data_IF_766521300198
#
_entry.id   IF_766521300198
#
_cell.length_a   1.000
_cell.length_b   1.000
_cell.length_c   1.000
_cell.angle_alpha   90.00
_cell.angle_beta   90.00
_cell.angle_gamma   90.00
#
_symmetry.space_group_name_H-M   'P 1'
#
loop_
_entity.id
_entity.type
_entity.pdbx_description
1 polymer ?
#
# COMPACT_ATOMS: atom_id res chain seq x y z
N UNK A 1 -46.59 -50.51 13.34
CA UNK A 1 -46.26 -49.00 13.11
C UNK A 1 -46.71 -48.46 14.64
N UNK A 2 -44.67 -48.40 15.10
CA UNK A 2 -44.45 -47.82 16.33
C UNK A 2 -42.87 -47.15 16.32
N UNK A 3 -42.05 -47.61 15.70
CA UNK A 3 -40.68 -47.17 15.46
C UNK A 3 -40.81 -45.53 14.37
N UNK A 4 -41.50 -45.81 13.31
CA UNK A 4 -41.91 -43.82 12.78
C UNK A 4 -42.56 -42.80 13.73
N UNK A 5 -43.15 -43.24 14.81
CA UNK A 5 -43.25 -42.12 15.12
C UNK A 5 -42.58 -41.25 16.33
N UNK A 6 -41.35 -42.11 16.44
CA UNK A 6 -40.85 -41.46 17.85
C UNK A 6 -39.35 -40.56 16.94
N UNK A 7 -38.94 -40.96 15.80
CA UNK A 7 -37.98 -40.62 13.91
C UNK A 7 -38.78 -38.52 14.22
N UNK A 8 -39.95 -38.93 14.10
CA UNK A 8 -40.65 -37.38 13.92
C UNK A 8 -40.77 -36.54 15.22
N UNK A 9 -40.49 -37.06 16.22
CA UNK A 9 -40.64 -36.37 17.65
C UNK A 9 -39.31 -35.83 18.11
N UNK A 10 -38.32 -36.13 17.52
CA UNK A 10 -36.76 -35.51 17.74
C UNK A 10 -36.67 -34.83 16.89
N UNK A 11 -37.00 -34.54 15.47
CA UNK A 11 -36.72 -33.95 14.43
C UNK A 11 -37.59 -32.21 15.40
N UNK A 12 -38.45 -32.51 15.53
CA UNK A 12 -39.34 -31.39 16.09
C UNK A 12 -38.28 -30.57 17.10
N UNK A 13 -37.67 -31.34 18.32
CA UNK A 13 -37.17 -30.73 19.26
C UNK A 13 -35.51 -29.85 19.00
N UNK A 14 -35.47 -30.26 17.89
CA UNK A 14 -34.03 -29.35 17.17
C UNK A 14 -34.56 -28.34 16.00
N UNK A 15 -35.84 -28.06 15.93
CA UNK A 15 -36.15 -27.48 14.90
C UNK A 15 -36.58 -26.08 15.85
N UNK A 16 -36.59 -26.05 17.39
CA UNK A 16 -37.47 -25.55 17.91
C UNK A 16 -36.80 -23.75 18.61
N UNK A 17 -35.19 -24.59 18.31
CA UNK A 17 -34.04 -23.27 18.78
C UNK A 17 -33.83 -22.01 17.66
N UNK A 18 -33.61 -22.71 16.56
CA UNK A 18 -33.24 -21.57 15.37
C UNK A 18 -34.72 -21.08 15.05
N UNK A 19 -35.97 -20.75 15.27
CA UNK A 19 -36.84 -19.58 15.00
C UNK A 19 -37.20 -18.98 15.96
N UNK A 20 -36.15 -19.41 17.61
CA UNK A 20 -36.61 -18.14 18.38
C UNK A 20 -35.67 -17.18 18.61
N UNK A 21 -34.40 -17.43 18.27
CA UNK A 21 -33.32 -16.60 18.16
C UNK A 21 -33.36 -15.56 16.96
N UNK A 22 -34.28 -15.71 16.17
CA UNK A 22 -34.11 -14.66 15.16
C UNK A 22 -35.37 -13.64 14.94
N UNK A 23 -36.53 -13.85 15.80
CA UNK A 23 -37.29 -13.01 16.21
C UNK A 23 -37.19 -12.06 17.60
N UNK A 24 -36.10 -12.52 18.25
CA UNK A 24 -36.20 -11.50 18.74
C UNK A 24 -34.45 -10.34 18.23
N UNK A 25 -34.11 -10.63 17.11
CA UNK A 25 -33.55 -9.30 16.62
C UNK A 25 -34.24 -8.69 15.64
N UNK A 26 -35.46 -9.29 15.12
CA UNK A 26 -36.17 -8.35 13.92
C UNK A 26 -36.75 -7.33 14.89
N UNK A 27 -37.13 -6.92 16.18
CA UNK A 27 -37.79 -6.10 17.02
C UNK A 27 -37.43 -5.25 17.49
N UNK A 28 -36.77 -4.24 17.08
CA UNK A 28 -36.00 -2.97 17.29
C UNK A 28 -36.24 -1.80 16.34
N UNK A 29 -36.64 -2.18 14.77
CA UNK A 29 -37.39 -1.35 14.33
C UNK A 29 -39.05 -1.16 14.35
N UNK A 30 -39.45 0.24 14.71
CA UNK A 30 -40.78 0.79 14.96
C UNK A 30 -41.45 1.10 16.52
N UNK A 31 -41.57 2.01 17.25
CA UNK A 31 -42.40 2.47 17.74
C UNK A 31 -41.29 3.75 18.30
N UNK A 32 -41.85 5.17 17.70
CA UNK A 32 -42.98 6.06 17.93
C UNK A 32 -43.31 7.21 17.25
N UNK A 33 -44.81 6.77 16.03
CA UNK A 33 -45.20 7.63 14.98
C UNK A 33 -46.33 7.70 16.20
N UNK A 34 -46.17 9.19 16.70
CA UNK A 34 -47.96 9.27 17.15
C UNK A 34 -48.08 10.83 16.64
N UNK A 35 -49.36 10.54 15.42
CA UNK A 35 -50.29 11.51 14.87
C UNK A 35 -49.61 13.25 14.74
N UNK A 36 -49.96 13.55 13.45
CA UNK A 36 -50.23 14.63 12.88
C UNK A 36 -51.51 14.91 13.33
N UNK A 37 -51.94 16.03 14.13
CA UNK A 37 -53.14 16.93 13.74
C UNK A 37 -52.47 18.58 13.53
N UNK A 38 -52.78 19.63 12.98
CA UNK A 38 -52.18 20.63 12.70
C UNK A 38 -53.06 21.55 13.28
N UNK A 39 -53.01 22.69 13.91
CA UNK A 39 -53.28 24.03 12.93
C UNK A 39 -52.62 25.12 13.33
N UNK A 40 -52.23 25.53 12.42
CA UNK A 40 -52.30 27.06 11.77
C UNK A 40 -50.80 27.95 12.75
N UNK A 41 -50.01 28.47 11.47
CA UNK A 41 -49.35 30.03 11.37
C UNK A 41 -49.54 30.93 11.94
N UNK A 42 -48.18 31.45 12.58
CA UNK A 42 -47.79 32.66 12.33
C UNK A 42 -46.15 33.20 13.50
N UNK A 43 -45.56 33.99 12.86
CA UNK A 43 -43.97 33.47 13.52
C UNK A 43 -43.28 34.48 14.69
N UNK A 44 -42.52 34.49 15.24
CA UNK A 44 -41.61 35.06 15.24
C UNK A 44 -40.64 35.03 14.92
N UNK A 45 -39.43 36.43 14.45
CA UNK A 45 -38.53 36.95 14.40
C UNK A 45 -36.81 35.69 14.63
N UNK A 46 -36.44 35.59 13.74
CA UNK A 46 -34.92 36.21 13.36
C UNK A 46 -34.18 36.97 14.18
N UNK A 47 -33.48 36.93 15.32
CA UNK A 47 -32.28 37.56 15.60
C UNK A 47 -30.66 36.94 16.38
N UNK A 48 -30.37 36.19 16.19
CA UNK A 48 -29.36 36.30 16.56
C UNK A 48 -28.39 35.90 15.67
N UNK A 49 -26.91 36.63 15.63
CA UNK A 49 -25.86 36.23 14.31
C UNK A 49 -25.25 34.85 14.96
N UNK A 50 -24.89 33.50 13.80
CA UNK A 50 -24.53 33.03 13.95
C UNK A 50 -23.26 33.29 12.71
N UNK A 51 -22.44 33.46 13.53
CA UNK A 51 -21.04 33.97 12.43
C UNK A 51 -20.66 32.33 12.31
N UNK A 52 -19.95 32.29 11.16
CA UNK A 52 -19.66 30.81 10.58
C UNK A 52 -18.47 30.62 11.42
N UNK A 53 -18.68 29.54 11.69
CA UNK A 53 -16.61 29.33 12.01
C UNK A 53 -15.79 28.84 10.90
N UNK A 54 -15.95 29.80 9.83
CA UNK A 54 -15.03 30.08 8.57
C UNK A 54 -13.29 29.88 9.33
N UNK A 55 -13.16 29.02 10.00
CA UNK A 55 -11.62 28.87 10.09
C UNK A 55 -11.32 27.78 9.59
N UNK A 56 -11.69 26.89 8.65
CA UNK A 56 -10.84 26.24 7.88
C UNK A 56 -10.11 26.77 7.02
N UNK A 57 -9.07 27.79 7.33
CA UNK A 57 -7.98 28.21 6.45
C UNK A 57 -7.04 27.09 6.28
N UNK A 58 -7.36 26.56 5.31
CA UNK A 58 -6.40 25.26 4.91
C UNK A 58 -5.23 25.80 4.76
N UNK A 59 -5.10 24.97 5.74
CA UNK A 59 -3.10 25.09 5.86
C UNK A 59 -2.48 24.46 4.53
N UNK A 60 -2.64 25.34 3.31
CA UNK A 60 -1.88 24.80 2.05
C UNK A 60 -0.38 24.75 2.63
N UNK A 61 -0.05 24.06 2.88
CA UNK A 61 1.82 23.38 2.97
C UNK A 61 1.84 23.84 1.84
N UNK A 62 3.17 24.56 1.49
CA UNK A 62 3.37 25.21 0.42
C UNK A 62 4.24 23.66 -0.08
N UNK A 63 3.71 22.50 -1.03
CA UNK A 63 3.99 22.00 -1.58
C UNK A 63 5.68 21.62 -2.17
N UNK A 64 6.88 21.35 -1.80
CA UNK A 64 7.91 21.51 -2.71
C UNK A 64 8.76 20.09 -2.53
N UNK A 65 9.12 20.20 -4.01
CA UNK A 65 9.83 19.01 -4.14
C UNK A 65 11.35 18.45 -3.58
N UNK A 66 11.30 17.25 -3.81
CA UNK A 66 12.59 16.99 -2.63
C UNK A 66 13.24 15.48 -3.40
N UNK A 67 14.55 14.99 -3.47
CA UNK A 67 14.79 13.86 -4.16
C UNK A 67 15.42 12.85 -2.54
N UNK A 68 15.43 11.83 -2.97
CA UNK A 68 16.23 11.08 -2.29
C UNK A 68 17.42 10.72 -2.54
N UNK A 69 18.10 11.35 -1.12
CA UNK A 69 19.67 10.81 -1.41
C UNK A 69 20.25 9.66 -0.98
N UNK A 70 19.38 8.74 -0.35
CA UNK A 70 20.34 7.26 0.19
C UNK A 70 19.75 6.31 -0.99
N UNK A 71 20.24 5.22 -0.72
CA UNK A 71 20.21 3.92 -1.90
C UNK A 71 18.83 3.74 -1.54
N UNK A 72 18.08 3.77 -0.33
CA UNK A 72 16.85 2.77 0.29
C UNK A 72 16.37 3.75 1.46
N UNK A 73 15.32 4.11 1.39
CA UNK A 73 14.67 5.30 2.57
C UNK A 73 13.37 4.56 3.16
N UNK A 74 13.32 4.55 4.56
CA UNK A 74 11.83 3.94 5.03
C UNK A 74 10.77 5.29 5.18
N UNK A 75 9.56 4.96 4.55
CA UNK A 75 8.56 5.60 4.76
C UNK A 75 7.70 5.06 5.78
N UNK A 76 7.44 5.53 6.92
CA UNK A 76 6.66 5.29 8.38
C UNK A 76 5.48 5.81 8.22
N UNK A 77 4.26 4.96 8.82
CA UNK A 77 3.09 5.86 8.90
C UNK A 77 2.76 6.40 9.89
N UNK A 78 3.99 6.85 10.72
CA UNK A 78 4.31 8.12 11.92
C UNK A 78 5.64 8.48 11.91
N UNK A 79 5.69 9.71 12.69
CA UNK A 79 7.09 10.79 12.18
C UNK A 79 7.97 10.24 13.52
N UNK A 80 8.08 8.83 13.53
CA UNK A 80 9.40 8.62 14.70
C UNK A 80 9.75 7.08 14.07
N UNK A 81 11.12 6.54 14.05
CA UNK A 81 11.77 5.18 13.64
C UNK A 81 11.11 4.07 13.86
N UNK A 82 10.69 3.81 15.35
CA UNK A 82 9.56 3.01 16.04
C UNK A 82 8.15 2.94 15.34
N UNK A 83 7.96 3.63 14.39
CA UNK A 83 6.68 3.47 13.59
C UNK A 83 6.45 2.39 12.61
N UNK A 84 5.53 1.89 12.07
CA UNK A 84 5.54 0.66 10.78
C UNK A 84 6.06 1.53 9.74
N UNK A 85 7.03 0.87 9.13
CA UNK A 85 7.36 0.73 8.00
C UNK A 85 5.64 0.77 7.10
N UNK A 86 5.91 1.52 5.84
CA UNK A 86 4.14 1.22 5.09
C UNK A 86 4.96 1.34 3.73
N UNK A 87 6.23 1.91 3.66
CA UNK A 87 6.48 1.95 2.19
C UNK A 87 8.20 2.15 2.15
N UNK A 88 8.78 2.56 0.99
CA UNK A 88 10.27 2.26 0.62
C UNK A 88 10.99 3.29 -0.63
N UNK A 89 11.32 4.52 -0.52
CA UNK A 89 11.66 5.12 -1.26
C UNK A 89 13.08 4.91 -1.68
N UNK A 90 13.67 4.83 -3.05
CA UNK A 90 14.57 4.93 -3.34
C UNK A 90 15.79 5.94 -4.37
N UNK A 91 16.82 5.55 -4.28
CA UNK A 91 18.21 7.27 -4.35
C UNK A 91 17.37 7.37 -5.88
N UNK A 92 17.48 9.01 -6.02
CA UNK A 92 16.88 9.92 -6.98
C UNK A 92 15.58 10.08 -7.07
N UNK A 93 14.73 9.12 -6.39
CA UNK A 93 13.53 9.60 -6.90
C UNK A 93 12.87 11.05 -6.29
N UNK A 94 11.90 11.29 -6.45
CA UNK A 94 11.20 12.58 -6.79
C UNK A 94 9.86 12.31 -5.94
N UNK A 95 10.06 13.55 -4.83
CA UNK A 95 8.76 13.32 -3.81
C UNK A 95 8.08 14.87 -3.30
N UNK A 96 6.86 14.81 -3.22
CA UNK A 96 6.16 15.78 -2.59
C UNK A 96 6.04 16.35 -0.99
N UNK A 97 6.65 16.96 -0.98
CA UNK A 97 7.05 16.97 0.78
C UNK A 97 5.55 17.89 0.80
N UNK A 98 4.30 17.64 1.79
CA UNK A 98 3.46 18.64 2.31
C UNK A 98 3.81 19.06 3.66
N UNK A 99 4.79 18.97 4.07
CA UNK A 99 4.67 18.79 5.90
C UNK A 99 6.44 18.76 5.96
N UNK A 100 6.76 19.75 7.15
CA UNK A 100 8.29 19.78 7.53
C UNK A 100 7.45 19.77 9.12
N UNK A 101 8.01 18.88 9.69
CA UNK A 101 8.07 19.17 11.52
C UNK A 101 8.95 18.34 12.14
N UNK A 102 9.48 19.04 13.09
CA UNK A 102 10.85 18.51 14.03
C UNK A 102 11.60 16.81 13.43
N UNK A 103 12.27 17.41 11.96
CA UNK A 103 13.21 16.63 10.92
C UNK A 103 12.52 15.35 11.03
N UNK A 104 11.03 15.55 10.14
CA UNK A 104 10.32 14.49 9.49
C UNK A 104 9.24 15.37 8.68
N UNK A 105 9.55 14.82 7.17
CA UNK A 105 8.66 15.43 6.37
C UNK A 105 7.63 14.70 5.72
N UNK A 106 6.33 14.99 5.96
CA UNK A 106 5.07 14.30 5.29
C UNK A 106 4.97 14.06 3.79
N UNK A 107 4.68 12.94 3.16
CA UNK A 107 4.62 13.01 1.87
C UNK A 107 3.00 12.82 1.31
N UNK A 108 1.90 12.51 1.97
CA UNK A 108 0.71 11.88 1.72
C UNK A 108 0.19 12.67 2.63
N UNK A 109 -1.35 12.72 2.19
CA UNK A 109 -2.64 13.83 3.51
C UNK A 109 -2.58 12.64 4.40
N UNK A 110 -3.07 13.11 5.65
CA UNK A 110 -3.59 12.03 6.94
C UNK A 110 -4.97 11.68 6.41
N UNK A 111 -4.77 10.57 6.54
CA UNK A 111 -5.95 9.18 6.42
C UNK A 111 -6.20 8.52 7.77
N UNK A 112 -7.08 8.62 7.87
CA UNK A 112 -8.16 7.94 8.85
C UNK A 112 -8.80 6.51 8.80
N UNK A 113 -8.31 5.46 9.03
CA UNK A 113 -8.59 3.77 8.82
C UNK A 113 -10.38 3.92 9.27
N UNK A 114 -10.96 4.18 10.96
CA UNK A 114 -11.98 4.45 11.61
C UNK A 114 -12.23 5.51 12.43
N UNK A 115 -13.31 5.78 12.56
CA UNK A 115 -14.28 6.69 13.14
C UNK A 115 -13.52 6.61 15.08
N UNK A 116 -13.07 7.81 15.28
CA UNK A 116 -12.42 7.81 15.98
C UNK A 116 -10.61 7.03 16.58
N UNK A 117 -10.21 6.10 15.38
CA UNK A 117 -8.75 6.26 15.23
C UNK A 117 -7.85 6.98 15.43
N UNK A 118 -6.42 6.41 15.33
CA UNK A 118 -5.28 7.46 14.96
C UNK A 118 -5.45 7.76 13.41
N UNK A 119 -5.04 9.71 13.08
CA UNK A 119 -4.49 9.97 11.65
C UNK A 119 -3.03 9.34 11.71
N UNK A 120 -3.08 8.71 10.62
CA UNK A 120 -1.49 8.22 10.15
C UNK A 120 -1.66 8.59 8.80
N UNK A 121 0.06 9.34 7.99
CA UNK A 121 0.73 9.71 6.91
C UNK A 121 1.39 8.75 6.66
N UNK A 122 1.99 9.13 5.56
CA UNK A 122 3.24 8.84 4.87
C UNK A 122 4.30 9.97 5.65
N UNK A 123 5.60 9.30 6.22
CA UNK A 123 6.20 10.06 6.71
C UNK A 123 8.01 9.72 6.61
N UNK A 124 8.56 10.31 6.68
CA UNK A 124 10.36 10.29 5.67
C UNK A 124 11.15 10.96 6.81
N UNK A 125 12.09 10.85 7.13
CA UNK A 125 13.33 11.04 8.08
C UNK A 125 14.28 12.10 6.90
N UNK A 126 13.79 13.38 7.19
CA UNK A 126 14.25 14.26 6.65
C UNK A 126 15.79 14.40 5.67
N UNK A 127 16.61 13.71 6.55
CA UNK A 127 17.70 13.45 6.31
C UNK A 127 18.00 12.60 5.14
N UNK A 128 17.47 12.01 4.95
CA UNK A 128 17.21 11.13 3.69
C UNK A 128 16.83 11.81 2.19
N UNK A 129 16.68 13.08 2.15
CA UNK A 129 16.34 14.03 1.19
C UNK A 129 16.78 15.00 0.89
N UNK A 130 16.87 15.64 -0.41
CA UNK A 130 17.55 17.11 -0.77
C UNK A 130 16.35 17.88 -1.60
N UNK A 131 16.51 19.39 -1.29
CA UNK A 131 16.29 19.96 -2.31
C UNK A 131 16.75 20.14 -4.08
N UNK A 132 17.79 19.66 -3.94
CA UNK A 132 18.17 19.52 -4.63
C UNK A 132 18.57 18.06 -5.79
N UNK A 133 18.61 17.50 -7.08
CA UNK A 133 18.94 16.49 -7.62
C UNK A 133 20.38 15.49 -7.15
N UNK A 134 20.09 14.51 -6.52
CA UNK A 134 21.76 13.68 -6.55
C UNK A 134 22.13 13.35 -7.79
N UNK A 135 23.54 14.15 -7.91
CA UNK A 135 24.45 13.31 -8.98
C UNK A 135 24.73 12.04 -8.80
N UNK A 136 24.29 11.02 -8.96
CA UNK A 136 24.67 9.46 -9.34
C UNK A 136 25.71 9.03 -9.82
N UNK A 137 26.91 8.93 -9.16
CA UNK A 137 28.18 8.97 -10.04
C UNK A 137 28.35 6.84 -10.97
N UNK A 138 28.72 6.99 -11.36
CA UNK A 138 29.18 5.97 -11.97
C UNK A 138 29.52 4.37 -11.28
N UNK A 139 30.47 4.95 -10.79
CA UNK A 139 30.55 4.07 -9.40
C UNK A 139 29.54 3.16 -8.14
N UNK A 140 28.85 4.90 -7.90
CA UNK A 140 28.09 4.37 -6.89
C UNK A 140 26.63 3.43 -7.66
N UNK A 141 26.40 3.87 -9.12
CA UNK A 141 25.10 3.46 -9.81
C UNK A 141 25.19 1.63 -9.25
N UNK A 142 26.56 1.07 -9.83
CA UNK A 142 27.21 0.24 -9.82
C UNK A 142 27.01 -0.41 -8.37
N UNK A 143 27.41 0.15 -7.44
CA UNK A 143 27.29 -0.45 -6.23
C UNK A 143 25.82 -0.42 -5.44
N UNK A 144 24.85 0.32 -5.95
CA UNK A 144 23.26 0.20 -6.39
C UNK A 144 23.05 -1.18 -6.42
N UNK A 145 22.81 -1.04 -7.72
CA UNK A 145 22.58 -2.51 -9.05
C UNK A 145 23.18 -3.34 -8.07
N UNK A 146 24.84 -3.61 -7.67
CA UNK A 146 25.09 -4.86 -6.72
C UNK A 146 24.05 -5.05 -5.81
N UNK A 147 23.78 -4.50 -4.95
CA UNK A 147 23.31 -4.31 -3.64
C UNK A 147 21.68 -4.99 -3.87
N UNK A 148 21.21 -4.62 -5.25
CA UNK A 148 20.00 -5.55 -5.91
C UNK A 148 20.25 -7.06 -6.20
N UNK A 149 21.32 -7.27 -6.70
CA UNK A 149 21.93 -8.67 -6.88
C UNK A 149 22.37 -9.34 -6.77
N UNK A 150 23.04 -9.10 -5.18
CA UNK A 150 23.93 -10.35 -4.51
C UNK A 150 23.01 -11.22 -3.83
N UNK A 151 21.86 -11.91 -4.10
CA UNK A 151 21.37 -13.34 -4.31
C UNK A 151 20.80 -14.01 -5.41
N UNK A 152 21.22 -13.17 -6.61
CA UNK A 152 20.96 -13.96 -8.06
C UNK A 152 21.92 -15.19 -8.08
N UNK A 153 21.28 -16.08 -8.99
CA UNK A 153 22.08 -17.53 -9.03
C UNK A 153 22.77 -17.21 -10.16
N UNK A 154 24.10 -18.11 -10.08
CA UNK A 154 25.49 -17.86 -10.88
C UNK A 154 25.82 -16.18 -11.18
N UNK A 155 25.55 -15.29 -10.25
CA UNK A 155 26.06 -14.00 -10.08
C UNK A 155 27.01 -13.94 -11.01
N UNK A 156 28.17 -14.36 -10.15
CA UNK A 156 29.82 -14.33 -10.35
C UNK A 156 30.05 -14.45 -12.82
N UNK A 157 29.25 -15.55 -12.89
CA UNK A 157 29.75 -15.92 -14.24
C UNK A 157 28.38 -15.23 -14.97
N UNK A 158 27.41 -14.24 -14.37
CA UNK A 158 26.42 -13.13 -15.60
C UNK A 158 26.36 -11.63 -15.03
N UNK A 159 27.23 -11.39 -13.99
CA UNK A 159 27.30 -9.87 -13.27
C UNK A 159 26.68 -8.86 -14.11
N UNK A 160 27.52 -8.98 -15.30
CA UNK A 160 27.96 -7.75 -16.70
C UNK A 160 25.80 -7.77 -16.84
N UNK A 161 25.66 -9.11 -17.41
CA UNK A 161 24.67 -9.20 -17.71
C UNK A 161 23.33 -8.59 -17.13
N UNK A 162 23.14 -9.37 -15.91
CA UNK A 162 22.09 -9.14 -14.49
C UNK A 162 22.10 -7.39 -14.71
N UNK A 163 23.67 -6.54 -14.39
CA UNK A 163 23.76 -4.95 -13.88
C UNK A 163 23.07 -4.47 -15.34
N UNK A 164 23.36 -5.05 -16.38
CA UNK A 164 22.91 -3.95 -17.67
C UNK A 164 21.47 -4.62 -17.46
N UNK A 165 20.78 -5.31 -17.26
CA UNK A 165 19.50 -5.86 -17.44
C UNK A 165 18.16 -5.35 -16.51
N UNK A 166 19.13 -5.11 -15.41
CA UNK A 166 18.63 -4.96 -14.12
C UNK A 166 18.53 -3.45 -14.19
N UNK A 167 19.34 -2.64 -14.31
CA UNK A 167 19.02 -0.97 -15.12
C UNK A 167 18.39 -0.70 -16.19
N UNK A 168 18.43 -2.16 -17.52
CA UNK A 168 17.17 -1.28 -18.36
C UNK A 168 16.40 -1.27 -17.91
N UNK A 169 15.61 -2.56 -17.21
CA UNK A 169 14.56 -3.01 -16.90
C UNK A 169 14.12 -1.38 -15.60
N UNK A 170 14.89 -1.12 -14.73
CA UNK A 170 15.04 0.42 -14.33
C UNK A 170 14.37 1.39 -14.69
N UNK A 171 15.35 1.59 -15.25
CA UNK A 171 15.18 2.81 -16.65
C UNK A 171 13.80 2.92 -17.30
N UNK A 172 13.14 1.57 -17.65
CA UNK A 172 12.49 1.47 -18.81
C UNK A 172 10.86 1.59 -17.97
N UNK A 173 11.18 1.62 -16.39
CA UNK A 173 10.14 1.57 -15.55
C UNK A 173 9.08 0.14 -15.69
N UNK A 174 9.90 -0.62 -16.02
CA UNK A 174 9.23 -2.52 -16.35
C UNK A 174 9.32 -3.15 -14.82
N UNK A 175 10.61 -2.86 -14.16
CA UNK A 175 10.41 -2.90 -12.50
C UNK A 175 11.05 -1.52 -11.78
N UNK A 176 10.85 -1.85 -10.43
CA UNK A 176 11.05 -1.14 -9.71
C UNK A 176 12.28 -1.68 -8.47
N UNK A 177 12.98 -0.80 -7.64
CA UNK A 177 14.35 -1.37 -6.92
C UNK A 177 13.30 -2.74 -6.08
N UNK A 178 12.57 -2.56 -5.31
CA UNK A 178 11.85 -3.44 -4.41
C UNK A 178 11.67 -4.70 -5.39
N UNK A 179 11.46 -5.10 -6.49
CA UNK A 179 10.76 -6.11 -6.82
C UNK A 179 12.39 -6.91 -7.29
N UNK A 180 13.95 -6.34 -7.13
CA UNK A 180 14.72 -6.95 -6.85
C UNK A 180 15.34 -7.39 -5.43
N UNK A 181 14.81 -6.19 -4.78
CA UNK A 181 15.05 -6.93 -3.13
C UNK A 181 14.43 -8.25 -2.85
N UNK A 182 13.14 -8.54 -3.35
CA UNK A 182 12.34 -9.37 -2.55
C UNK A 182 13.15 -10.81 -2.98
N UNK A 183 13.50 -10.80 -4.47
CA UNK A 183 14.11 -12.72 -5.04
C UNK A 183 15.32 -12.48 -4.58
N UNK A 184 16.17 -11.00 -4.29
CA UNK A 184 17.94 -11.08 -3.97
C UNK A 184 18.10 -10.68 -5.90
N UNK A 185 17.58 -10.88 -6.32
CA UNK A 185 18.02 -10.97 -8.29
C UNK A 185 17.43 -11.83 -8.61
N UNK A 186 18.34 -12.45 -9.78
CA UNK A 186 17.98 -13.17 -10.99
C UNK A 186 17.73 -14.23 -10.44
N UNK A 187 16.82 -15.48 -10.26
CA UNK A 187 16.44 -16.51 -10.24
C UNK A 187 16.87 -17.22 -11.51
N UNK A 188 17.41 -18.64 -11.47
CA UNK A 188 17.61 -19.50 -12.77
C UNK A 188 16.62 -20.02 -12.63
N UNK A 189 15.74 -20.40 -13.95
CA UNK A 189 14.84 -20.85 -14.64
C UNK A 189 14.69 -22.43 -14.55
N UNK A 190 13.93 -23.08 -13.75
CA UNK A 190 13.96 -24.72 -13.92
C UNK A 190 12.95 -25.35 -15.33
N UNK A 191 12.11 -24.33 -15.48
CA UNK A 191 10.64 -24.57 -16.65
C UNK A 191 12.01 -24.71 -17.75
N UNK A 192 12.71 -23.68 -18.15
CA UNK A 192 13.60 -23.18 -19.49
C UNK A 192 14.68 -24.22 -19.23
N UNK A 193 14.91 -25.91 -19.45
CA UNK A 193 16.08 -26.51 -19.23
C UNK A 193 16.73 -26.80 -20.06
N UNK A 194 17.19 -26.18 -21.27
CA UNK A 194 17.71 -25.96 -22.42
C UNK A 194 18.44 -23.92 -21.96
N UNK A 195 19.86 -23.95 -22.40
CA UNK A 195 20.38 -22.33 -22.23
C UNK A 195 20.27 -22.11 -20.86
N UNK A 196 21.11 -20.55 -20.67
CA UNK A 196 20.76 -20.32 -19.23
C UNK A 196 20.11 -19.01 -19.01
N UNK A 197 18.75 -19.34 -18.77
CA UNK A 197 17.42 -18.80 -18.44
C UNK A 197 17.46 -18.17 -17.09
N UNK A 198 17.19 -16.94 -16.68
CA UNK A 198 17.21 -16.87 -15.25
C UNK A 198 15.94 -15.55 -15.48
N UNK A 199 14.92 -15.29 -14.13
CA UNK A 199 13.73 -14.70 -14.32
C UNK A 199 13.54 -13.94 -13.02
N UNK A 200 12.97 -12.94 -12.85
CA UNK A 200 11.83 -12.20 -11.71
C UNK A 200 11.08 -11.82 -11.65
N UNK A 201 10.59 -11.61 -10.89
CA UNK A 201 9.46 -11.13 -11.10
C UNK A 201 8.99 -9.20 -10.79
N UNK A 202 8.18 -8.61 -11.11
CA UNK A 202 8.09 -7.18 -11.11
C UNK A 202 6.55 -6.93 -11.05
N UNK A 203 6.14 -6.39 -10.39
CA UNK A 203 5.14 -6.01 -10.05
C UNK A 203 4.02 -7.02 -9.38
N UNK A 204 4.76 -7.76 -8.70
CA UNK A 204 3.78 -8.51 -7.71
C UNK A 204 4.70 -10.31 -8.44
N UNK A 205 4.10 -11.46 -7.98
CA UNK A 205 4.37 -12.96 -8.18
C UNK A 205 3.33 -13.61 -8.74
N UNK A 206 2.41 -12.86 -9.73
CA UNK A 206 2.13 -13.44 -10.79
C UNK A 206 2.59 -13.86 -11.42
N UNK A 207 1.95 -14.70 -12.80
CA UNK A 207 2.89 -14.98 -14.00
C UNK A 207 3.20 -14.34 -15.22
N UNK A 208 1.77 -13.18 -15.13
CA UNK A 208 2.25 -12.03 -15.87
C UNK A 208 3.33 -11.03 -15.60
N UNK A 209 3.45 -11.57 -14.35
CA UNK A 209 4.72 -9.96 -13.71
C UNK A 209 6.19 -11.08 -13.98
N UNK A 210 6.16 -12.17 -14.49
CA UNK A 210 7.32 -13.08 -14.64
C UNK A 210 7.78 -12.76 -15.93
N UNK A 211 9.49 -12.04 -15.88
CA UNK A 211 9.90 -11.46 -16.93
C UNK A 211 11.49 -12.63 -16.72
N UNK A 212 11.38 -12.86 -17.84
CA UNK A 212 12.81 -13.89 -18.03
C UNK A 212 13.90 -13.09 -19.22
N UNK A 213 15.11 -13.69 -18.96
CA UNK A 213 16.43 -13.07 -19.00
C UNK A 213 17.20 -14.63 -20.03
N UNK A 214 17.52 -14.55 -21.10
CA UNK A 214 18.39 -15.55 -22.07
C UNK A 214 19.71 -14.52 -21.88
N UNK A 215 20.93 -14.92 -20.87
CA UNK A 215 22.11 -14.30 -20.62
C UNK A 215 23.17 -14.71 -21.58
N UNK A 216 22.74 -15.80 -22.42
CA UNK A 216 23.30 -15.86 -23.45
C UNK A 216 23.20 -14.76 -24.85
N UNK A 217 22.18 -14.84 -25.03
CA UNK A 217 21.51 -14.21 -26.05
C UNK A 217 21.09 -12.60 -25.52
N UNK A 218 21.22 -12.07 -24.37
CA UNK A 218 20.90 -10.68 -23.52
C UNK A 218 19.30 -10.43 -23.62
N UNK A 219 18.54 -11.53 -24.25
CA UNK A 219 17.16 -11.42 -25.03
C UNK A 219 16.15 -11.41 -23.47
N UNK A 220 15.41 -10.39 -23.20
CA UNK A 220 14.21 -10.20 -22.23
C UNK A 220 13.08 -10.86 -22.71
N UNK A 221 11.84 -11.47 -22.37
CA UNK A 221 10.85 -12.14 -22.99
C UNK A 221 9.93 -12.41 -21.59
N UNK A 222 9.02 -12.70 -22.02
CA UNK A 222 7.65 -13.17 -21.14
C UNK A 222 7.10 -14.34 -21.75
N UNK A 223 6.01 -14.75 -20.77
CA UNK A 223 5.35 -16.12 -20.99
C UNK A 223 4.04 -16.07 -21.48
#
# INVERSE_FOLDING_TARGET
>A
MKKVLIVFAILFLLGGIGAGCYFVFMKEEQQTTQNVEEPSVTPPKMNDKVQPIMDLESRVSEVTEYYVTERRVNVYNQPNLQALVIDSLYKGEKVAVLEKANGWFRLSDYILYEEGGEETAEWVDSKGLSDSEPVIKEQERLEILDAYLQKSDDLKAHLDVFRNKTQQLLDDQACVPSDFEELGGWVRSVTYKQGNIYFIYCGGLEQENKIYLDVDTGKIFSR
#
